data_IF_517319322003
#
_entry.id   IF_517319322003
#
_cell.length_a   1.000
_cell.length_b   1.000
_cell.length_c   1.000
_cell.angle_alpha   90.00
_cell.angle_beta   90.00
_cell.angle_gamma   90.00
#
_symmetry.space_group_name_H-M   'P 1'
#
loop_
_entity.id
_entity.type
_entity.pdbx_description
1 polymer ?
#
# COMPACT_ATOMS: atom_id res chain seq x y z
N UNK A 1 -20.51 21.63 -29.47
CA UNK A 1 -20.44 21.03 -27.71
C UNK A 1 -20.72 19.76 -27.34
N UNK A 2 -21.45 18.80 -28.22
CA UNK A 2 -21.49 17.39 -28.11
C UNK A 2 -20.72 16.73 -29.02
N UNK A 3 -20.27 17.22 -29.60
CA UNK A 3 -18.95 16.81 -30.88
C UNK A 3 -17.60 16.72 -30.03
N UNK A 4 -17.53 18.27 -29.48
CA UNK A 4 -16.19 18.52 -28.89
C UNK A 4 -16.38 17.09 -27.42
N UNK A 5 -17.58 17.03 -26.55
CA UNK A 5 -17.48 16.55 -25.46
C UNK A 5 -17.56 14.77 -26.11
N UNK A 6 -17.93 14.36 -26.81
CA UNK A 6 -17.28 13.22 -27.37
C UNK A 6 -16.18 12.43 -28.08
N UNK A 7 -15.56 13.68 -28.57
CA UNK A 7 -13.94 13.28 -29.16
C UNK A 7 -12.80 13.80 -27.83
N UNK A 8 -13.02 14.78 -26.89
CA UNK A 8 -12.08 15.57 -26.49
C UNK A 8 -12.27 15.25 -25.18
N UNK A 9 -13.28 14.96 -24.64
CA UNK A 9 -13.67 14.95 -22.83
C UNK A 9 -13.85 13.05 -22.33
N UNK A 10 -14.25 12.19 -23.23
CA UNK A 10 -14.85 10.80 -23.38
C UNK A 10 -13.50 9.93 -22.44
N UNK A 11 -13.80 9.61 -21.61
CA UNK A 11 -12.84 9.01 -20.66
C UNK A 11 -11.93 7.94 -21.91
N UNK A 12 -12.43 7.12 -22.22
CA UNK A 12 -12.00 6.30 -22.87
C UNK A 12 -11.29 6.60 -24.34
N UNK A 13 -11.25 7.68 -24.76
CA UNK A 13 -10.71 8.37 -25.51
C UNK A 13 -9.09 9.17 -25.30
N UNK A 14 -9.27 9.43 -23.86
CA UNK A 14 -8.46 9.76 -22.51
C UNK A 14 -7.08 8.84 -21.61
N UNK A 15 -7.11 7.83 -22.19
CA UNK A 15 -6.60 7.20 -21.65
C UNK A 15 -4.90 7.31 -20.72
N UNK A 16 -3.82 8.16 -21.22
CA UNK A 16 -2.88 8.88 -21.26
C UNK A 16 -2.59 10.09 -20.98
N UNK A 17 -2.18 11.04 -20.17
CA UNK A 17 -2.07 12.13 -19.79
C UNK A 17 -1.50 12.84 -21.04
N UNK A 18 -1.87 13.67 -21.50
CA UNK A 18 -1.32 14.59 -22.82
C UNK A 18 0.23 15.44 -22.04
N UNK A 19 0.30 15.33 -20.98
CA UNK A 19 1.55 16.40 -19.94
C UNK A 19 2.37 15.34 -19.61
N UNK A 20 2.10 13.98 -19.43
CA UNK A 20 3.53 12.95 -18.81
C UNK A 20 3.29 11.57 -19.45
N UNK A 21 2.28 11.32 -19.96
CA UNK A 21 1.94 10.34 -20.67
C UNK A 21 2.12 8.69 -19.71
N UNK A 22 1.95 9.46 -18.37
CA UNK A 22 1.42 8.45 -17.70
C UNK A 22 -0.27 8.11 -17.75
N UNK A 23 -0.92 6.68 -17.34
CA UNK A 23 -2.15 6.26 -17.44
C UNK A 23 -3.12 7.46 -16.40
N UNK A 24 -4.23 8.00 -17.00
CA UNK A 24 -5.27 9.23 -16.43
C UNK A 24 -6.10 7.77 -15.43
N UNK A 25 -6.62 6.70 -15.75
CA UNK A 25 -7.58 5.97 -15.81
C UNK A 25 -6.91 4.62 -14.63
N UNK A 26 -6.18 5.49 -13.41
CA UNK A 26 -5.63 4.35 -12.69
C UNK A 26 -6.65 4.44 -11.08
N UNK A 27 -7.04 3.22 -10.87
CA UNK A 27 -7.91 2.81 -9.84
C UNK A 27 -7.49 3.32 -8.71
N UNK A 28 -8.63 3.70 -7.76
CA UNK A 28 -8.31 4.59 -6.48
C UNK A 28 -8.69 4.40 -5.45
N UNK A 29 -9.15 4.07 -4.03
CA UNK A 29 -9.30 4.11 -2.99
C UNK A 29 -9.86 2.17 -2.58
N UNK A 30 -10.59 2.24 -2.87
CA UNK A 30 -11.43 0.96 -2.58
C UNK A 30 -11.01 -0.58 -3.43
N UNK A 31 -11.11 0.20 -4.83
CA UNK A 31 -10.68 -0.68 -5.91
C UNK A 31 -8.80 -1.43 -5.80
N UNK A 32 -8.12 -0.28 -5.54
CA UNK A 32 -6.61 -0.62 -5.10
C UNK A 32 -6.88 -1.59 -3.87
N UNK A 33 -7.82 -1.04 -2.88
CA UNK A 33 -8.08 -1.96 -1.22
C UNK A 33 -8.17 -3.21 -2.03
N UNK A 34 -9.35 -3.59 -2.50
CA UNK A 34 -9.78 -5.01 -3.13
C UNK A 34 -8.66 -5.62 -3.79
N UNK A 35 -7.86 -5.19 -4.85
CA UNK A 35 -7.02 -5.66 -5.32
C UNK A 35 -5.76 -6.17 -4.45
N UNK A 36 -5.67 -5.43 -3.84
CA UNK A 36 -4.90 -6.09 -2.86
C UNK A 36 -4.66 -6.25 -2.01
N UNK A 37 -5.97 -6.78 -1.59
CA UNK A 37 -6.00 -7.97 -0.31
C UNK A 37 -6.37 -8.98 -1.13
N UNK A 38 -6.83 -9.34 -2.08
CA UNK A 38 -6.80 -10.18 -3.49
C UNK A 38 -5.49 -11.37 -3.53
N UNK A 39 -4.77 -9.97 -3.65
CA UNK A 39 -3.37 -10.28 -4.07
C UNK A 39 -2.00 -10.31 -2.97
N UNK A 40 -3.04 -10.23 -1.77
CA UNK A 40 -1.62 -10.39 -0.78
C UNK A 40 -1.38 -12.31 -0.14
N UNK A 41 -0.57 -12.34 -0.06
CA UNK A 41 -0.48 -13.84 0.66
C UNK A 41 -0.39 -14.37 2.17
N UNK A 42 -1.02 -15.02 2.78
CA UNK A 42 -1.12 -15.14 3.95
C UNK A 42 -0.73 -16.93 4.50
N UNK A 43 0.59 -16.47 5.43
CA UNK A 43 0.83 -17.96 6.39
C UNK A 43 -0.42 -18.61 7.17
N UNK A 44 0.00 -20.08 7.05
CA UNK A 44 -0.90 -20.52 7.81
C UNK A 44 -2.71 -20.73 7.23
N UNK A 45 -2.73 -19.93 5.97
CA UNK A 45 -4.14 -20.18 5.57
C UNK A 45 -4.80 -21.54 5.11
N UNK A 46 -6.24 -21.35 5.35
CA UNK A 46 -7.13 -22.10 5.24
C UNK A 46 -6.36 -22.94 3.50
N UNK A 47 -6.05 -23.95 3.19
CA UNK A 47 -5.92 -24.57 1.91
C UNK A 47 -4.69 -24.78 1.47
N UNK A 48 -3.55 -24.10 2.37
CA UNK A 48 -2.12 -23.91 2.10
C UNK A 48 -1.73 -24.98 1.93
N UNK A 49 -0.37 -24.92 0.54
CA UNK A 49 0.07 -25.96 0.08
C UNK A 49 -0.49 -27.07 -0.84
N UNK A 50 -2.02 -26.66 -1.08
CA UNK A 50 -2.41 -27.19 -2.05
C UNK A 50 -1.42 -26.99 -3.90
N UNK A 51 -2.18 -28.00 -4.57
CA UNK A 51 -1.62 -28.40 -6.16
C UNK A 51 -3.31 -28.49 -6.62
N UNK A 52 -3.05 -27.04 -7.88
CA UNK A 52 -4.75 -26.86 -8.60
C UNK A 52 -4.14 -26.83 -10.16
N UNK A 53 -5.34 -27.85 -10.68
CA UNK A 53 -4.68 -27.80 -12.08
C UNK A 53 -5.62 -26.54 -13.04
N UNK A 54 -5.85 -25.73 -12.35
CA UNK A 54 -6.61 -24.64 -13.03
C UNK A 54 -6.86 -23.53 -11.97
N UNK A 55 -6.80 -21.79 -12.67
CA UNK A 55 -7.41 -20.72 -12.11
C UNK A 55 -8.90 -21.52 -11.67
N UNK A 56 -9.75 -21.85 -12.81
CA UNK A 56 -11.07 -21.82 -12.70
C UNK A 56 -11.47 -23.15 -11.71
N UNK A 57 -10.48 -23.92 -11.11
CA UNK A 57 -10.48 -25.11 -9.85
C UNK A 57 -10.43 -23.90 -8.62
N UNK A 58 -9.17 -23.20 -8.54
CA UNK A 58 -8.60 -22.20 -7.57
C UNK A 58 -10.02 -21.24 -6.99
N UNK A 59 -11.06 -20.94 -7.90
CA UNK A 59 -11.87 -20.11 -7.48
C UNK A 59 -13.05 -21.10 -6.90
N UNK A 60 -13.19 -22.55 -7.75
CA UNK A 60 -14.33 -23.05 -7.37
C UNK A 60 -13.95 -23.75 -5.50
N UNK A 61 -12.47 -23.88 -5.14
CA UNK A 61 -11.87 -24.21 -3.59
C UNK A 61 -12.63 -22.84 -2.79
N UNK A 62 -11.86 -22.13 -3.50
CA UNK A 62 -12.68 -20.93 -2.60
C UNK A 62 -14.15 -20.68 -2.76
N UNK A 63 -15.02 -20.43 -4.20
CA UNK A 63 -15.95 -20.97 -3.64
C UNK A 63 -16.62 -21.53 -2.82
N UNK A 64 -16.03 -22.87 -2.36
CA UNK A 64 -16.75 -23.96 -1.83
C UNK A 64 -16.50 -23.52 -0.32
N UNK A 65 -15.75 -22.52 0.10
CA UNK A 65 -15.10 -22.66 1.48
C UNK A 65 -14.04 -23.53 2.15
N UNK A 66 -13.04 -24.17 0.65
CA UNK A 66 -12.20 -25.40 1.05
C UNK A 66 -10.61 -24.36 1.35
N UNK A 67 -10.51 -22.84 0.88
CA UNK A 67 -9.29 -22.45 0.95
C UNK A 67 -9.37 -21.23 0.74
N UNK A 68 -8.87 -20.57 1.67
CA UNK A 68 -8.56 -18.96 1.71
C UNK A 68 -8.04 -18.18 0.42
N UNK A 69 -8.53 -16.91 0.25
CA UNK A 69 -7.86 -15.91 -1.08
C UNK A 69 -6.76 -15.67 -1.14
N UNK A 70 -5.99 -15.87 0.22
CA UNK A 70 -4.55 -15.46 0.25
C UNK A 70 -3.71 -16.88 0.75
N UNK A 71 -4.45 -18.09 0.67
CA UNK A 71 -3.65 -19.22 0.44
C UNK A 71 -2.37 -19.57 -0.54
N UNK A 72 -1.24 -20.04 -0.12
CA UNK A 72 -0.23 -20.43 -1.01
C UNK A 72 -0.54 -21.61 -1.46
N UNK A 73 -0.64 -21.69 -3.15
CA UNK A 73 -0.93 -22.80 -3.74
C UNK A 73 0.65 -22.76 -4.68
N UNK A 74 0.18 -23.99 -5.66
CA UNK A 74 0.60 -24.31 -7.14
C UNK A 74 -0.28 -24.45 -7.70
N UNK A 75 -0.40 -23.39 -8.60
CA UNK A 75 -1.45 -23.64 -9.71
C UNK A 75 -1.15 -23.70 -11.01
N UNK A 76 -1.37 -24.35 -11.80
CA UNK A 76 -1.59 -24.23 -13.45
C UNK A 76 -2.44 -22.81 -13.70
N UNK A 77 -1.36 -22.43 -14.30
CA UNK A 77 -1.55 -21.04 -15.11
C UNK A 77 -2.22 -20.85 -15.83
N UNK A 78 -2.75 -20.66 -17.17
CA UNK A 78 -3.04 -20.32 -18.80
C UNK A 78 -3.22 -19.00 -18.87
N UNK A 79 -2.27 -18.52 -20.12
CA UNK A 79 -2.38 -16.73 -20.36
C UNK A 79 -1.37 -16.73 -21.57
N UNK A 80 -1.62 -15.42 -22.05
CA UNK A 80 -1.37 -15.77 -23.49
C UNK A 80 -0.41 -14.37 -23.47
N UNK A 81 0.96 -14.16 -24.18
CA UNK A 81 1.46 -13.12 -24.30
C UNK A 81 1.69 -13.04 -26.58
N UNK A 82 1.47 -11.63 -26.31
CA UNK A 82 1.84 -11.15 -28.54
C UNK A 82 3.05 -11.09 -28.31
N UNK A 83 3.25 -11.98 -29.44
CA UNK A 83 4.30 -11.95 -29.74
C UNK A 83 5.26 -10.50 -30.91
N UNK A 84 6.09 -9.87 -30.76
CA UNK A 84 6.14 -8.64 -30.86
C UNK A 84 6.54 -8.99 -32.42
N UNK A 85 7.35 -9.49 -32.95
CA UNK A 85 7.72 -10.14 -34.74
C UNK A 85 6.56 -10.52 -35.65
N UNK A 86 6.05 -11.33 -35.34
CA UNK A 86 4.53 -11.92 -35.82
C UNK A 86 3.38 -11.32 -35.69
N UNK A 87 3.55 -10.48 -34.43
CA UNK A 87 1.62 -10.70 -33.87
C UNK A 87 0.82 -11.37 -33.25
N UNK A 88 1.10 -12.76 -33.20
CA UNK A 88 0.24 -13.50 -32.92
C UNK A 88 0.39 -14.17 -31.23
N UNK A 89 -0.46 -14.48 -30.90
CA UNK A 89 -0.93 -14.69 -29.29
C UNK A 89 -0.42 -16.50 -29.05
N UNK A 90 0.92 -15.81 -28.16
CA UNK A 90 1.61 -17.30 -28.02
C UNK A 90 0.97 -17.96 -26.39
N UNK A 91 0.17 -19.21 -26.68
CA UNK A 91 -0.48 -19.90 -25.30
C UNK A 91 0.84 -20.06 -24.13
N UNK A 92 0.66 -19.51 -22.96
CA UNK A 92 1.63 -19.93 -22.02
C UNK A 92 0.82 -21.14 -20.92
N UNK A 93 0.84 -22.73 -20.84
CA UNK A 93 0.00 -22.90 -19.87
C UNK A 93 1.44 -23.75 -18.53
N UNK A 94 1.74 -23.13 -17.64
CA UNK A 94 2.85 -23.10 -16.69
C UNK A 94 2.56 -23.44 -15.22
N UNK A 95 3.15 -24.54 -14.71
CA UNK A 95 2.70 -24.12 -12.73
C UNK A 95 3.72 -23.15 -12.68
N UNK A 96 3.09 -22.46 -11.77
CA UNK A 96 3.37 -21.57 -10.88
C UNK A 96 3.06 -21.32 -9.55
N UNK A 97 3.93 -20.72 -8.68
CA UNK A 97 3.87 -20.86 -7.25
C UNK A 97 2.93 -19.52 -6.95
N UNK A 98 1.70 -19.62 -6.46
CA UNK A 98 1.12 -18.33 -6.08
C UNK A 98 0.15 -18.34 -5.13
N UNK A 99 -1.00 -17.34 -4.87
CA UNK A 99 -2.13 -17.74 -4.15
C UNK A 99 -3.09 -18.09 -5.01
N UNK A 100 -4.30 -18.01 -4.32
CA UNK A 100 -6.03 -18.52 -5.06
C UNK A 100 -6.24 -16.99 -5.59
N UNK A 101 -6.26 -16.09 -4.95
CA UNK A 101 -6.33 -14.92 -5.29
C UNK A 101 -5.92 -14.26 -6.63
N UNK A 102 -4.36 -15.03 -6.65
CA UNK A 102 -3.87 -14.27 -7.85
C UNK A 102 -4.05 -14.93 -8.95
N UNK A 103 -4.23 -16.28 -9.16
CA UNK A 103 -4.76 -17.60 -9.54
C UNK A 103 -5.83 -16.76 -10.50
N UNK A 104 -7.12 -16.46 -9.60
CA UNK A 104 -8.01 -16.12 -9.95
C UNK A 104 -8.36 -14.61 -10.64
N UNK A 105 -7.08 -13.95 -10.22
CA UNK A 105 -6.90 -12.60 -11.23
C UNK A 105 -6.83 -12.85 -12.83
N UNK A 106 -5.50 -14.10 -13.09
CA UNK A 106 -5.27 -14.26 -14.26
C UNK A 106 -6.13 -14.55 -15.01
N UNK A 107 -7.75 -15.05 -14.11
CA UNK A 107 -8.66 -15.00 -15.49
C UNK A 107 -9.21 -14.15 -16.22
N UNK A 108 -9.00 -12.47 -15.51
CA UNK A 108 -9.72 -11.26 -15.97
C UNK A 108 -8.55 -11.03 -16.98
N UNK A 109 -7.13 -11.25 -16.68
CA UNK A 109 -5.99 -10.78 -18.10
C UNK A 109 -6.64 -10.86 -19.27
N UNK A 110 -6.22 -9.74 -20.14
CA UNK A 110 -6.46 -9.92 -21.15
C UNK A 110 -5.80 -10.75 -22.34
N UNK A 111 -5.84 -10.83 -23.74
CA UNK A 111 -4.93 -11.75 -24.02
C UNK A 111 -4.16 -10.79 -24.95
N UNK A 112 -2.65 -11.51 -24.73
CA UNK A 112 -1.94 -10.90 -24.90
C UNK A 112 -0.94 -10.35 -23.75
N UNK A 113 -0.90 -10.24 -22.54
CA UNK A 113 -0.46 -9.20 -21.38
C UNK A 113 -0.09 -10.85 -20.16
N UNK A 114 1.14 -10.79 -19.89
CA UNK A 114 1.63 -11.76 -19.37
C UNK A 114 1.30 -12.01 -17.78
N UNK A 115 1.08 -12.96 -17.28
CA UNK A 115 0.80 -13.44 -16.07
C UNK A 115 2.40 -12.44 -15.19
N UNK A 116 3.16 -12.57 -15.58
CA UNK A 116 4.51 -11.97 -14.52
C UNK A 116 4.31 -10.81 -14.25
N UNK A 117 3.44 -9.79 -14.99
CA UNK A 117 3.23 -8.54 -14.51
C UNK A 117 2.22 -8.72 -13.06
N UNK A 118 1.57 -9.43 -13.14
CA UNK A 118 0.67 -9.51 -12.05
C UNK A 118 1.39 -10.16 -10.77
N UNK A 119 2.14 -11.57 -10.77
CA UNK A 119 2.48 -12.52 -10.18
C UNK A 119 3.66 -12.91 -10.58
N UNK A 120 4.80 -12.02 -10.76
CA UNK A 120 6.28 -12.40 -11.22
C UNK A 120 6.74 -13.65 -10.52
N UNK A 121 7.54 -14.49 -10.75
CA UNK A 121 8.16 -15.66 -10.67
C UNK A 121 9.00 -15.54 -9.22
N UNK A 122 9.28 -15.99 -8.13
CA UNK A 122 9.96 -15.98 -6.73
C UNK A 122 11.36 -15.94 -7.37
N UNK A 123 12.47 -14.97 -6.54
CA UNK A 123 13.79 -15.28 -6.84
C UNK A 123 14.19 -16.71 -6.86
N UNK A 124 15.26 -17.50 -7.62
CA UNK A 124 15.57 -18.55 -7.70
C UNK A 124 14.14 -19.74 -8.56
N UNK A 125 13.15 -18.99 -8.44
CA UNK A 125 12.36 -19.95 -8.86
C UNK A 125 12.11 -20.14 -10.97
N UNK A 126 12.90 -21.34 -11.31
CA UNK A 126 11.90 -21.04 -12.76
C UNK A 126 11.69 -22.18 -13.19
N UNK A 127 11.44 -22.63 -15.01
CA UNK A 127 10.72 -24.32 -15.02
C UNK A 127 11.44 -24.68 -14.96
N UNK A 128 13.04 -24.70 -14.85
CA UNK A 128 13.69 -26.32 -14.48
C UNK A 128 13.77 -26.29 -13.06
N UNK A 129 13.62 -25.53 -11.96
CA UNK A 129 14.31 -26.00 -11.02
C UNK A 129 12.68 -25.85 -9.62
N UNK A 130 11.74 -25.50 -10.53
CA UNK A 130 10.43 -25.60 -10.02
C UNK A 130 10.04 -27.22 -9.53
N UNK A 131 9.99 -28.88 -10.07
CA UNK A 131 10.00 -29.76 -10.02
C UNK A 131 10.92 -30.15 -9.08
N UNK A 132 11.98 -29.27 -8.81
CA UNK A 132 12.94 -29.92 -7.29
C UNK A 132 12.44 -29.42 -6.15
N UNK A 133 11.89 -27.97 -6.46
CA UNK A 133 11.20 -27.34 -5.39
C UNK A 133 10.25 -27.88 -4.94
N UNK A 134 8.59 -27.87 -5.68
CA UNK A 134 7.75 -28.81 -5.09
C UNK A 134 7.89 -30.27 -4.95
N UNK A 135 9.05 -30.63 -4.63
CA UNK A 135 9.74 -31.88 -4.01
C UNK A 135 9.25 -31.91 -2.52
N UNK A 136 9.92 -30.76 -1.71
CA UNK A 136 10.25 -30.50 -0.87
C UNK A 136 9.07 -29.91 -0.30
N UNK A 137 8.88 -30.37 1.22
CA UNK A 137 7.83 -30.19 2.10
C UNK A 137 7.35 -29.06 2.33
N UNK A 138 8.09 -27.70 2.10
CA UNK A 138 7.81 -26.31 2.28
C UNK A 138 7.70 -25.48 1.10
N UNK A 139 7.64 -26.08 0.08
CA UNK A 139 7.81 -25.51 -1.40
C UNK A 139 6.84 -24.41 -1.15
N UNK A 140 5.79 -24.36 -0.72
CA UNK A 140 5.09 -23.25 -0.42
C UNK A 140 5.61 -22.05 0.36
N UNK A 141 6.34 -21.96 0.70
CA UNK A 141 7.48 -21.24 1.44
C UNK A 141 8.42 -20.11 -0.11
N UNK A 142 8.52 -20.68 -1.05
CA UNK A 142 9.00 -19.62 -2.25
C UNK A 142 7.82 -19.20 -2.81
N UNK A 143 6.39 -18.85 -2.32
CA UNK A 143 5.68 -18.06 -3.30
C UNK A 143 5.98 -16.43 -2.19
N UNK A 144 5.98 -15.85 -3.71
CA UNK A 144 6.47 -14.49 -3.46
C UNK A 144 5.56 -13.47 -3.03
N UNK A 145 6.03 -12.57 -1.98
CA UNK A 145 4.81 -11.95 -1.40
C UNK A 145 5.21 -10.39 -2.47
N UNK A 146 4.32 -10.36 -3.45
CA UNK A 146 4.15 -9.18 -4.13
C UNK A 146 2.88 -8.66 -4.62
N UNK A 147 2.18 -7.97 -3.70
CA UNK A 147 0.90 -7.32 -3.78
C UNK A 147 0.58 -6.66 -4.59
N UNK A 148 -0.34 -6.87 -5.33
CA UNK A 148 -0.74 -5.37 -6.39
C UNK A 148 -1.42 -4.03 -5.85
N UNK A 149 -0.23 -2.92 -5.57
CA UNK A 149 -0.74 -1.84 -4.87
C UNK A 149 -0.72 -0.84 -6.16
N UNK A 150 -1.29 0.37 -5.68
CA UNK A 150 -1.94 1.10 -6.67
C UNK A 150 -0.23 1.54 -8.00
N UNK A 151 0.74 1.61 -7.64
CA UNK A 151 1.92 2.05 -8.20
C UNK A 151 1.72 1.13 -9.41
N UNK A 152 2.04 -0.74 -8.61
CA UNK A 152 2.13 -1.79 -10.15
C UNK A 152 0.46 -1.65 -10.72
N UNK A 153 -0.53 -1.34 -9.85
CA UNK A 153 -1.97 -1.16 -10.92
C UNK A 153 -1.76 -0.37 -12.28
N UNK A 154 -0.91 0.74 -11.65
CA UNK A 154 -0.68 1.63 -12.95
C UNK A 154 0.42 1.27 -13.84
N UNK A 155 1.25 1.04 -13.83
CA UNK A 155 2.39 -0.01 -14.81
C UNK A 155 1.51 -1.23 -15.55
N UNK A 156 0.70 -1.61 -14.45
CA UNK A 156 -0.16 -2.73 -15.38
C UNK A 156 -0.88 -2.23 -16.72
N UNK A 157 -2.17 -1.21 -16.38
CA UNK A 157 -2.48 -0.88 -17.31
C UNK A 157 -1.62 0.48 -18.20
N UNK A 158 -0.49 0.25 -18.08
CA UNK A 158 0.25 1.26 -19.14
C UNK A 158 0.90 0.36 -20.19
N UNK A 159 1.36 -0.73 -19.51
CA UNK A 159 1.90 -1.88 -20.29
C UNK A 159 0.74 -2.40 -21.20
N UNK A 160 -0.91 -2.28 -20.96
CA UNK A 160 -1.78 -3.05 -21.29
C UNK A 160 -1.81 -2.07 -22.73
N UNK A 161 -1.63 -0.98 -22.26
CA UNK A 161 -2.30 0.23 -23.55
C UNK A 161 -1.50 -0.22 -24.80
N UNK A 162 0.12 -0.24 -24.04
CA UNK A 162 1.37 -0.25 -25.14
C UNK A 162 1.40 -1.77 -25.90
N UNK A 163 0.92 -2.68 -25.39
CA UNK A 163 0.85 -4.08 -26.14
C UNK A 163 -0.34 -4.05 -26.99
N UNK A 164 -1.55 -4.03 -26.43
CA UNK A 164 -2.72 -4.29 -26.54
C UNK A 164 -3.17 -3.01 -27.18
N UNK A 165 -3.35 -1.71 -27.04
CA UNK A 165 -4.32 -0.52 -27.56
C UNK A 165 -5.19 0.11 -26.44
N UNK A 166 -6.22 0.59 -26.92
CA UNK A 166 -7.14 1.52 -26.64
C UNK A 166 -8.28 0.56 -26.07
N UNK A 167 -9.00 -0.27 -27.14
CA UNK A 167 -10.07 -0.78 -26.57
C UNK A 167 -9.82 -2.16 -25.44
N UNK A 168 -8.57 -2.68 -25.60
CA UNK A 168 -8.20 -3.95 -24.76
C UNK A 168 -8.37 -3.64 -23.21
N UNK A 169 -7.58 -2.10 -22.96
CA UNK A 169 -6.59 -1.55 -21.59
C UNK A 169 -7.90 -0.84 -20.89
N UNK A 170 -9.29 -0.66 -21.54
CA UNK A 170 -10.65 -0.22 -21.43
C UNK A 170 -11.41 -1.15 -20.87
N UNK A 171 -11.70 -2.35 -21.38
CA UNK A 171 -12.29 -3.33 -20.85
C UNK A 171 -11.90 -3.67 -19.54
N UNK A 172 -10.19 -3.87 -19.70
CA UNK A 172 -9.23 -4.27 -18.70
C UNK A 172 -9.62 -3.60 -17.63
N UNK A 173 -9.71 -2.54 -17.79
CA UNK A 173 -9.79 -1.14 -16.43
C UNK A 173 -10.82 -1.60 -16.09
N UNK A 174 -12.41 -1.45 -16.73
CA UNK A 174 -13.34 -2.03 -15.90
C UNK A 174 -13.80 -3.43 -15.11
N UNK A 175 -12.80 -4.40 -15.75
CA UNK A 175 -12.82 -5.78 -14.97
C UNK A 175 -11.94 -5.59 -13.87
N UNK A 176 -10.70 -4.78 -13.73
CA UNK A 176 -10.08 -4.72 -12.44
C UNK A 176 -11.10 -3.93 -11.56
N UNK A 177 -11.87 -3.16 -12.29
CA UNK A 177 -12.67 -2.14 -11.25
C UNK A 177 -13.75 -3.07 -10.45
N UNK A 178 -14.84 -3.73 -11.53
CA UNK A 178 -15.47 -4.69 -10.44
C UNK A 178 -15.01 -5.49 -9.65
N UNK A 179 -13.71 -6.47 -10.39
CA UNK A 179 -12.84 -6.95 -9.30
C UNK A 179 -12.59 -6.76 -8.33
N UNK A 180 -12.10 -5.31 -8.33
CA UNK A 180 -11.54 -4.21 -7.00
C UNK A 180 -13.15 -4.50 -6.21
N UNK A 181 -14.01 -3.29 -6.10
CA UNK A 181 -14.98 -3.31 -5.28
C UNK A 181 -15.62 -4.66 -5.26
N UNK A 182 -15.89 -5.88 -6.10
CA UNK A 182 -16.23 -7.24 -5.25
C UNK A 182 -15.53 -7.92 -4.01
N UNK A 183 -13.82 -7.52 -4.41
CA UNK A 183 -13.17 -7.72 -2.85
C UNK A 183 -12.89 -6.94 -2.01
N UNK A 184 -13.08 -5.37 -2.64
CA UNK A 184 -12.74 -4.42 -1.00
C UNK A 184 -14.22 -4.63 -0.48
N UNK A 185 -15.80 -4.88 -0.68
CA UNK A 185 -16.50 -5.68 0.10
C UNK A 185 -16.46 -7.02 0.99
N UNK A 186 -15.64 -7.89 -0.03
CA UNK A 186 -15.68 -9.09 0.94
C UNK A 186 -14.29 -9.11 2.00
N UNK A 187 -12.94 -7.74 1.89
CA UNK A 187 -12.15 -8.45 2.66
C UNK A 187 -12.88 -7.65 4.14
N UNK A 188 -14.20 -6.57 4.21
CA UNK A 188 -14.42 -6.26 5.55
C UNK A 188 -13.13 -5.28 6.18
N UNK A 189 -12.61 -4.77 5.35
CA UNK A 189 -11.73 -3.93 5.97
C UNK A 189 -12.23 -2.56 6.99
N UNK A 190 -11.98 -3.03 7.84
CA UNK A 190 -12.40 -0.64 8.57
C UNK A 190 -11.51 -0.82 9.70
N UNK A 191 -11.72 0.14 10.07
CA UNK A 191 -10.82 1.30 11.34
C UNK A 191 -11.28 0.94 12.63
N UNK A 192 -10.45 0.66 13.50
CA UNK A 192 -11.02 0.51 14.37
C UNK A 192 -9.63 1.41 15.75
N UNK A 193 -10.15 1.85 17.19
CA UNK A 193 -9.00 2.63 17.79
C UNK A 193 -7.93 1.55 18.39
N UNK A 194 -8.33 -0.10 18.27
CA UNK A 194 -7.22 -1.29 18.55
C UNK A 194 -6.44 -1.51 17.33
N UNK A 195 -6.89 -0.75 16.12
CA UNK A 195 -5.75 -0.92 14.95
C UNK A 195 -4.40 0.04 15.29
N UNK A 196 -4.70 0.90 16.22
CA UNK A 196 -3.48 2.28 15.72
C UNK A 196 -2.55 1.42 17.31
N UNK A 197 -1.59 0.66 16.84
CA UNK A 197 -0.42 0.60 17.65
C UNK A 197 0.40 1.48 18.03
N UNK A 198 0.58 1.88 19.55
CA UNK A 198 1.81 2.94 19.48
C UNK A 198 2.89 2.46 20.29
N UNK A 199 3.77 2.37 19.67
CA UNK A 199 5.30 2.16 19.86
C UNK A 199 5.43 2.32 21.11
N UNK A 200 6.24 0.86 21.76
CA UNK A 200 6.69 0.91 23.29
C UNK A 200 8.03 1.77 23.63
N UNK A 201 8.67 2.26 22.54
CA UNK A 201 9.56 3.21 22.65
C UNK A 201 9.45 4.82 22.52
N UNK A 202 8.23 5.09 21.87
CA UNK A 202 7.57 6.49 22.18
C UNK A 202 8.17 7.13 22.93
N UNK A 203 7.88 6.89 24.64
CA UNK A 203 8.40 7.51 25.59
C UNK A 203 10.00 7.83 25.92
N UNK A 204 10.77 7.14 25.52
CA UNK A 204 12.11 6.41 25.46
C UNK A 204 12.51 7.57 24.58
N UNK A 205 11.92 7.92 23.49
CA UNK A 205 12.81 9.05 22.23
C UNK A 205 12.14 10.40 22.81
N UNK A 206 10.68 10.42 23.32
CA UNK A 206 10.85 11.31 23.80
C UNK A 206 11.10 12.05 24.94
N UNK A 207 11.20 11.41 25.57
CA UNK A 207 12.30 11.66 27.36
C UNK A 207 14.15 12.42 26.22
N UNK A 208 14.20 11.56 25.53
CA UNK A 208 15.53 11.14 24.75
C UNK A 208 15.68 13.12 24.30
N UNK A 209 15.00 13.06 23.68
CA UNK A 209 14.65 14.33 22.70
C UNK A 209 14.38 15.89 23.55
N UNK A 210 13.55 15.54 24.98
CA UNK A 210 13.35 16.37 25.97
C UNK A 210 14.66 17.22 26.71
N UNK A 211 15.41 15.61 26.87
CA UNK A 211 16.99 16.40 27.60
C UNK A 211 17.46 16.85 26.84
N UNK A 212 17.63 16.66 25.67
CA UNK A 212 18.27 17.00 24.55
C UNK A 212 18.12 18.52 24.16
N UNK A 213 16.87 19.20 24.07
CA UNK A 213 16.36 20.36 24.36
C UNK A 213 16.73 20.97 25.60
N UNK A 214 16.51 20.72 26.58
CA UNK A 214 17.29 21.20 28.18
C UNK A 214 18.58 21.52 27.89
N UNK A 215 19.36 20.66 27.12
CA UNK A 215 21.11 21.12 27.12
C UNK A 215 20.90 22.42 26.43
N UNK A 216 20.38 22.18 24.90
CA UNK A 216 20.10 23.55 24.06
C UNK A 216 19.84 24.50 24.89
N UNK A 217 19.13 24.56 26.01
CA UNK A 217 17.93 26.02 26.69
C UNK A 217 19.36 26.31 27.60
N UNK A 218 19.96 25.36 28.51
CA UNK A 218 21.07 25.90 28.98
C UNK A 218 22.53 26.23 28.33
N UNK A 219 22.68 25.97 27.06
CA UNK A 219 23.53 26.66 26.28
C UNK A 219 23.79 27.78 25.83
N UNK A 220 21.88 28.14 25.83
CA UNK A 220 21.47 29.71 25.40
C UNK A 220 21.69 30.49 27.01
N UNK A 221 21.53 30.04 27.87
CA UNK A 221 21.43 30.64 29.26
C UNK A 221 22.66 30.90 29.68
N UNK A 222 23.68 30.17 29.14
CA UNK A 222 24.94 30.46 29.31
C UNK A 222 25.44 31.45 28.08
N UNK A 223 24.74 31.86 27.24
CA UNK A 223 25.34 32.58 26.18
C UNK A 223 26.12 32.19 25.00
N UNK A 224 26.27 31.32 24.76
CA UNK A 224 27.08 30.25 23.82
C UNK A 224 26.02 30.12 22.85
N UNK A 225 25.03 30.47 22.47
CA UNK A 225 24.02 30.33 21.07
C UNK A 225 23.38 31.76 21.30
N UNK A 226 23.44 32.09 19.89
CA UNK A 226 22.11 32.67 19.84
C UNK A 226 20.30 32.25 19.95
N UNK A 227 19.52 33.03 19.74
CA UNK A 227 18.18 32.97 19.76
C UNK A 227 17.48 32.64 18.83
N UNK A 228 17.89 32.83 17.72
CA UNK A 228 17.98 32.08 16.22
C UNK A 228 18.78 30.95 16.10
N UNK A 229 19.80 30.16 16.95
CA UNK A 229 20.24 29.28 16.49
C UNK A 229 19.69 27.95 17.40
N UNK A 230 19.10 28.51 19.32
CA UNK A 230 18.22 27.82 19.74
C UNK A 230 16.90 27.27 19.51
N UNK A 231 16.17 28.32 18.34
CA UNK A 231 15.05 28.32 17.66
C UNK A 231 15.20 27.16 16.80
N UNK A 232 16.26 27.06 16.04
CA UNK A 232 16.74 26.18 14.96
C UNK A 232 17.08 24.64 15.36
N UNK A 233 17.48 24.75 16.36
CA UNK A 233 17.96 23.33 17.12
C UNK A 233 16.94 22.87 17.78
N UNK A 234 16.48 23.24 18.51
CA UNK A 234 14.92 23.05 19.28
C UNK A 234 14.20 21.98 18.05
N UNK A 235 13.71 23.16 16.95
CA UNK A 235 13.26 22.38 15.90
C UNK A 235 13.77 20.96 15.44
N UNK A 236 14.80 21.18 15.07
CA UNK A 236 15.54 19.64 14.55
C UNK A 236 15.58 18.56 15.34
N UNK A 237 15.61 19.06 16.72
CA UNK A 237 15.51 17.98 17.76
C UNK A 237 14.33 17.11 18.01
N UNK A 238 13.19 17.96 17.83
CA UNK A 238 12.27 17.29 17.48
C UNK A 238 11.87 16.85 16.51
N UNK A 239 11.97 17.35 15.14
CA UNK A 239 11.58 16.78 13.78
C UNK A 239 12.46 15.57 13.70
N UNK A 240 13.58 15.52 14.54
CA UNK A 240 14.38 13.98 14.30
C UNK A 240 13.84 13.32 15.25
N UNK A 241 12.93 13.38 16.08
CA UNK A 241 12.27 13.06 17.47
C UNK A 241 10.99 12.48 16.65
N UNK A 242 10.26 13.24 16.05
CA UNK A 242 8.91 12.69 15.46
C UNK A 242 9.04 11.30 14.13
N UNK A 243 10.49 11.98 13.41
CA UNK A 243 10.91 10.80 12.55
C UNK A 243 11.09 9.30 13.12
N UNK A 244 11.96 9.40 13.98
CA UNK A 244 12.14 7.81 14.58
C UNK A 244 10.67 7.07 14.90
N UNK A 245 10.13 8.40 15.75
CA UNK A 245 8.63 7.64 16.30
C UNK A 245 7.57 7.51 15.42
N UNK A 246 8.33 7.83 14.28
CA UNK A 246 7.26 7.30 12.58
C UNK A 246 8.07 6.05 12.28
N UNK A 247 9.21 6.22 12.61
CA UNK A 247 9.93 4.86 11.45
C UNK A 247 9.98 3.90 12.72
N UNK A 248 9.42 3.76 13.88
CA UNK A 248 8.87 2.80 15.17
C UNK A 248 7.46 2.19 14.63
N UNK A 249 6.42 3.44 14.71
CA UNK A 249 5.33 3.07 14.71
C UNK A 249 5.21 2.40 12.92
N UNK A 250 5.55 2.70 12.06
CA UNK A 250 5.68 1.97 11.20
C UNK A 250 6.55 0.43 11.42
N UNK A 251 7.32 0.29 11.46
CA UNK A 251 8.14 -1.49 12.09
C UNK A 251 7.01 -1.79 13.00
N UNK A 252 6.25 -1.68 13.74
CA UNK A 252 5.64 -2.75 14.55
C UNK A 252 3.87 -2.64 13.58
N UNK A 253 3.67 -1.88 13.08
CA UNK A 253 2.54 -1.78 12.44
C UNK A 253 2.50 -2.50 11.07
N UNK A 254 3.85 -3.07 10.56
CA UNK A 254 4.00 -3.28 9.06
C UNK A 254 4.39 -5.20 9.44
N UNK A 255 4.75 -5.57 10.37
CA UNK A 255 4.91 -6.92 10.50
C UNK A 255 4.24 -7.94 11.63
N UNK A 256 3.72 -9.44 11.86
CA UNK A 256 3.08 -9.55 12.58
C UNK A 256 3.91 -11.07 12.10
N UNK A 257 3.95 -11.85 13.45
CA UNK A 257 4.53 -13.32 13.44
C UNK A 257 3.00 -14.19 13.13
N UNK A 258 3.08 -15.17 11.90
CA UNK A 258 2.32 -15.99 11.73
C UNK A 258 3.06 -17.60 12.03
N UNK A 259 1.81 -18.83 12.00
CA UNK A 259 2.58 -20.15 12.19
C UNK A 259 2.07 -20.76 11.01
N UNK A 260 2.90 -21.37 9.95
CA UNK A 260 2.84 -21.84 9.15
C UNK A 260 2.23 -23.53 9.60
N UNK A 261 1.99 -23.88 8.54
CA UNK A 261 1.14 -25.51 8.50
C UNK A 261 2.21 -26.98 9.16
N UNK A 262 3.52 -25.91 9.31
CA UNK A 262 4.46 -27.15 9.76
C UNK A 262 4.52 -26.70 11.16
N UNK A 263 3.83 -25.94 11.46
CA UNK A 263 4.20 -25.57 13.17
C UNK A 263 5.43 -24.48 13.90
N UNK A 264 6.00 -23.66 12.34
CA UNK A 264 6.99 -23.29 12.29
C UNK A 264 6.69 -21.57 12.69
N UNK A 265 7.17 -20.43 13.13
CA UNK A 265 6.97 -19.36 13.05
C UNK A 265 7.71 -18.31 11.75
N UNK A 266 6.99 -17.95 11.37
CA UNK A 266 7.24 -17.42 10.15
C UNK A 266 7.08 -15.66 10.00
N UNK A 267 7.59 -14.86 9.83
CA UNK A 267 7.32 -13.37 9.55
C UNK A 267 6.69 -12.93 8.42
N UNK A 268 5.44 -12.41 8.69
CA UNK A 268 4.35 -12.07 7.67
C UNK A 268 4.35 -10.27 7.25
N UNK A 269 3.75 -9.79 6.29
CA UNK A 269 3.06 -8.43 6.11
C UNK A 269 2.23 -7.99 7.26
N UNK A 270 1.92 -7.79 8.27
CA UNK A 270 1.00 -7.16 9.03
C UNK A 270 -0.48 -7.22 8.26
N UNK A 271 -1.47 -8.12 8.63
CA UNK A 271 -3.22 -7.18 8.05
C UNK A 271 -3.77 -6.46 8.91
N UNK A 272 -3.02 -5.52 9.63
CA UNK A 272 -3.97 -4.54 9.85
C UNK A 272 -4.27 -3.88 8.85
N UNK A 273 -5.69 -3.29 9.70
CA UNK A 273 -6.45 -2.46 8.30
C UNK A 273 -5.76 -1.28 7.58
N UNK A 274 -5.28 -0.43 9.03
CA UNK A 274 -4.47 0.92 8.94
C UNK A 274 -3.15 0.71 8.18
N UNK A 275 -2.26 -0.56 7.94
CA UNK A 275 -1.65 -0.48 7.78
C UNK A 275 -1.53 -1.10 5.99
N UNK A 276 -2.56 -1.82 6.01
CA UNK A 276 -2.79 -2.00 4.11
C UNK A 276 -3.72 -1.08 3.58
N UNK A 277 -4.38 -0.34 3.95
CA UNK A 277 -4.71 1.50 3.51
C UNK A 277 -3.50 2.16 2.80
N UNK A 278 -2.56 2.05 3.95
CA UNK A 278 -1.15 2.99 3.55
C UNK A 278 -0.36 2.47 2.71
N UNK A 279 0.05 1.30 2.76
CA UNK A 279 0.68 0.42 2.21
C UNK A 279 0.37 -0.01 0.51
N UNK A 280 -0.67 -0.02 0.49
CA UNK A 280 -1.75 -0.20 -0.89
C UNK A 280 -1.44 0.91 -1.85
N UNK A 281 -1.59 2.09 -0.79
CA UNK A 281 -1.65 3.30 -1.26
C UNK A 281 -2.69 3.89 -1.86
N UNK A 282 -4.07 2.92 -1.43
CA UNK A 282 -5.52 3.42 -1.56
C UNK A 282 -6.04 4.61 -0.41
N UNK A 283 -5.51 4.49 0.74
CA UNK A 283 -6.25 5.57 1.24
C UNK A 283 -5.14 6.23 2.59
N UNK A 284 -4.80 6.89 2.90
CA UNK A 284 -3.91 7.56 3.85
C UNK A 284 -2.25 7.96 3.68
N UNK A 285 -1.64 8.19 4.12
CA UNK A 285 0.04 8.23 4.62
C UNK A 285 0.38 8.15 5.66
N UNK A 286 1.86 7.35 5.42
CA UNK A 286 2.60 7.42 6.51
C UNK A 286 2.71 8.74 7.59
N UNK A 287 2.84 10.18 7.13
CA UNK A 287 1.87 11.28 7.83
C UNK A 287 1.20 11.19 8.42
N UNK A 288 -0.26 10.74 7.89
CA UNK A 288 -1.20 10.91 8.62
C UNK A 288 -1.61 9.94 9.51
N UNK A 289 -1.21 8.57 9.39
CA UNK A 289 -0.99 7.28 10.09
C UNK A 289 -0.06 7.81 11.78
N UNK A 290 0.73 8.32 11.67
CA UNK A 290 2.32 9.17 12.54
C UNK A 290 1.11 9.85 13.38
N UNK A 291 0.44 10.57 13.18
CA UNK A 291 -0.69 11.50 13.81
C UNK A 291 -1.78 10.78 14.84
N UNK A 292 -2.00 9.32 14.30
CA UNK A 292 -3.12 8.59 14.93
C UNK A 292 -2.30 7.79 15.98
N UNK A 293 -1.43 7.24 15.68
CA UNK A 293 -0.97 6.41 16.93
C UNK A 293 0.83 6.36 17.10
N UNK A 294 1.59 7.51 16.58
CA UNK A 294 2.81 7.98 16.93
C UNK A 294 2.71 8.90 17.68
N UNK A 295 3.09 10.45 16.75
CA UNK A 295 3.10 11.53 17.50
C UNK A 295 2.77 12.79 16.22
N UNK A 296 2.00 13.61 17.13
CA UNK A 296 1.65 14.76 15.61
C UNK A 296 2.57 15.73 15.79
N UNK A 297 3.77 16.08 16.14
CA UNK A 297 4.55 16.92 15.90
C UNK A 297 4.75 18.43 16.10
N UNK A 298 5.62 18.55 15.26
CA UNK A 298 5.55 20.08 15.11
C UNK A 298 4.50 20.70 14.73
N UNK A 299 3.75 21.63 14.98
CA UNK A 299 2.52 22.61 14.58
C UNK A 299 3.15 24.39 13.84
N UNK A 300 2.62 24.52 12.41
CA UNK A 300 2.53 25.43 11.68
C UNK A 300 1.86 26.85 12.21
N UNK A 301 2.02 27.74 12.32
CA UNK A 301 1.72 28.95 12.30
C UNK A 301 0.78 29.46 11.31
N UNK A 302 -0.45 30.46 11.45
CA UNK A 302 -0.71 31.34 9.92
C UNK A 302 0.29 31.91 8.79
N UNK A 303 1.41 32.46 9.99
CA UNK A 303 2.48 33.23 9.12
C UNK A 303 3.47 32.57 8.64
N UNK A 304 3.71 30.90 8.81
CA UNK A 304 4.35 29.80 8.36
C UNK A 304 5.32 29.92 9.32
N UNK A 305 5.97 30.53 10.43
CA UNK A 305 6.54 30.32 11.76
C UNK A 305 6.32 28.72 12.28
N UNK A 306 6.93 28.09 12.35
CA UNK A 306 6.93 26.74 13.26
C UNK A 306 6.80 27.01 15.05
N UNK A 307 5.66 26.72 15.45
CA UNK A 307 5.80 26.53 17.18
C UNK A 307 6.78 25.20 17.77
N UNK A 308 7.48 25.90 18.85
CA UNK A 308 8.82 25.21 19.24
C UNK A 308 8.04 23.98 19.85
N UNK A 309 7.41 23.93 20.78
CA UNK A 309 6.23 23.16 21.83
C UNK A 309 5.59 21.66 20.76
N UNK A 310 6.27 20.59 20.71
CA UNK A 310 5.64 19.73 19.61
C UNK A 310 4.33 19.40 20.50
N UNK A 311 3.63 18.79 19.63
CA UNK A 311 2.61 17.84 20.30
C UNK A 311 2.55 16.15 20.41
N UNK A 312 3.05 15.83 21.11
CA UNK A 312 4.03 14.63 21.49
C UNK A 312 2.42 13.09 21.70
N UNK A 313 1.30 14.15 22.08
CA UNK A 313 0.48 13.07 21.82
C UNK A 313 0.01 12.99 20.46
N UNK A 314 -0.46 11.63 20.43
CA UNK A 314 -1.48 11.40 19.36
C UNK A 314 -3.14 11.36 19.31
N UNK A 315 -4.12 10.92 18.53
CA UNK A 315 -5.11 11.10 18.43
C UNK A 315 -5.63 9.96 19.10
N UNK A 316 -4.81 8.41 19.31
CA UNK A 316 -5.65 7.66 19.99
C UNK A 316 -5.02 7.97 21.76
N UNK A 317 -4.31 8.55 22.21
CA UNK A 317 -4.12 9.19 23.31
C UNK A 317 -5.16 10.06 23.70
N UNK A 318 -5.53 11.33 22.81
CA UNK A 318 -6.12 11.97 22.94
C UNK A 318 -5.19 12.98 22.95
N UNK A 319 -5.89 14.59 22.76
CA UNK A 319 -4.80 15.80 23.27
C UNK A 319 -4.81 16.38 24.53
N UNK A 320 -4.30 17.05 25.66
CA UNK A 320 -4.76 17.65 26.45
C UNK A 320 -4.85 19.49 25.51
N UNK A 321 -5.78 19.90 26.52
CA UNK A 321 -6.31 21.66 26.31
C UNK A 321 -5.27 22.55 25.15
N UNK A 322 -4.44 22.37 25.91
CA UNK A 322 -2.83 23.37 25.39
C UNK A 322 -2.30 22.80 24.22
N UNK A 323 -2.21 20.88 23.95
CA UNK A 323 -1.93 20.86 22.62
C UNK A 323 -3.40 21.12 21.33
N UNK A 324 -4.42 20.88 22.06
CA UNK A 324 -5.70 21.14 21.44
C UNK A 324 -5.54 22.91 20.69
N UNK A 325 -5.19 23.69 21.58
CA UNK A 325 -5.32 24.80 21.41
C UNK A 325 -4.13 25.20 20.38
N UNK A 326 -2.78 25.18 20.42
CA UNK A 326 -1.96 24.49 19.43
C UNK A 326 -2.19 24.36 18.27
N UNK A 327 -2.92 23.07 18.13
CA UNK A 327 -3.25 22.34 16.78
C UNK A 327 -4.24 23.32 16.11
N UNK A 328 -5.24 24.54 16.94
CA UNK A 328 -6.09 24.78 16.03
C UNK A 328 -5.83 26.16 15.27
N UNK A 329 -4.53 26.16 15.25
CA UNK A 329 -3.40 27.28 14.88
C UNK A 329 -3.76 26.64 12.71
N UNK A 330 -3.20 25.52 12.33
CA UNK A 330 -2.90 24.90 11.53
C UNK A 330 -4.18 24.62 10.95
N UNK A 331 -5.26 23.80 11.79
CA UNK A 331 -6.07 23.38 11.10
C UNK A 331 -6.76 24.33 10.53
N UNK A 332 -7.55 25.26 11.20
CA UNK A 332 -8.03 26.67 10.52
C UNK A 332 -7.40 27.08 9.52
N UNK A 333 -6.05 27.93 9.52
CA UNK A 333 -5.28 27.50 8.33
C UNK A 333 -5.22 26.94 7.45
N UNK A 334 -5.11 25.30 7.70
CA UNK A 334 -5.89 24.67 6.24
C UNK A 334 -7.40 24.57 5.50
N UNK A 335 -8.13 24.98 6.72
CA UNK A 335 -9.56 25.35 6.10
C UNK A 335 -9.51 26.09 5.27
N UNK A 336 -9.23 27.35 5.64
CA UNK A 336 -8.84 28.91 4.58
C UNK A 336 -8.26 28.73 3.60
N UNK A 337 -6.94 27.99 3.50
CA UNK A 337 -6.40 27.37 2.52
C UNK A 337 -7.02 26.85 1.37
N UNK A 338 -8.11 26.03 1.67
CA UNK A 338 -8.37 25.02 0.87
C UNK A 338 -9.60 25.77 0.13
N UNK A 339 -10.17 26.61 1.25
CA UNK A 339 -11.22 27.19 0.49
C UNK A 339 -11.16 28.34 -0.44
N UNK A 340 -10.07 29.12 -0.37
CA UNK A 340 -9.03 30.21 -1.24
C UNK A 340 -8.89 29.49 -2.08
N UNK A 341 -7.85 28.15 -2.52
CA UNK A 341 -7.17 27.61 -3.46
C UNK A 341 -8.29 27.10 -5.00
N UNK A 342 -9.49 26.29 -3.79
CA UNK A 342 -10.59 26.17 -4.62
C UNK A 342 -11.32 27.62 -5.80
N UNK A 343 -11.73 28.61 -4.63
CA UNK A 343 -12.33 29.83 -5.42
C UNK A 343 -11.90 30.49 -6.29
N UNK A 344 -9.87 30.51 -6.64
CA UNK A 344 -9.09 30.54 -7.58
C UNK A 344 -8.63 29.87 -8.63
N UNK A 345 -9.48 28.46 -9.14
CA UNK A 345 -9.22 27.34 -9.94
C UNK A 345 -10.46 27.00 -10.28
#
# INVERSE_FOLDING_TARGET
AQLEARCLMLSTNNILSPASGDPIIVPAQDVVLGLYYQTRMRIGAKGEGLIVSSAEEAERLYKSDLADFQARIACRVRYWTKDQESGEFIEHNEMRLTTIGRAMLSLILPKGLSFDLIDPPAEGVTAETLPEIMSQKNWFTHVSNQPLGKKKIAALLNTCYHQLGLKDTCMFADHIMYTGFAHAALSGSSVCVDDMLIPADKQQIISAAQREVMSVQAQYENGQITAGERYNKVIDVWSTANEKVGKAMMNNLSVQEAENILGEKEKEASFNSIFMMADSGARGSAAQIRQLAGMRGLMAKPDGSIIETPITANFREGLNVQQYFISTHGARKGLADTALKTANS
#
